data_IF_790519522203
#
_entry.id   IF_790519522203
#
_cell.length_a   1.000
_cell.length_b   1.000
_cell.length_c   1.000
_cell.angle_alpha   90.00
_cell.angle_beta   90.00
_cell.angle_gamma   90.00
#
_symmetry.space_group_name_H-M   'P 1'
#
loop_
_entity.id
_entity.type
_entity.pdbx_description
1 polymer ?
#
# COMPACT_ATOMS: atom_id res chain seq x y z
N UNK A 1 4.49 -2.86 -22.56
CA UNK A 1 5.08 -3.42 -21.47
C UNK A 1 6.07 -2.55 -21.23
N UNK A 2 6.97 -1.91 -22.17
CA UNK A 2 7.98 -1.24 -22.12
C UNK A 2 7.64 0.54 -21.99
N UNK A 3 6.37 0.72 -22.57
CA UNK A 3 5.61 1.90 -21.94
C UNK A 3 5.15 2.19 -20.99
N UNK A 4 4.71 0.93 -20.05
CA UNK A 4 4.03 0.63 -18.29
C UNK A 4 5.41 1.04 -17.75
N UNK A 5 6.58 0.54 -18.15
CA UNK A 5 7.80 0.70 -17.20
C UNK A 5 8.33 2.34 -17.67
N UNK A 6 8.41 3.27 -18.83
CA UNK A 6 8.03 4.13 -18.99
C UNK A 6 7.25 5.06 -18.76
N UNK A 7 6.77 5.25 -17.97
CA UNK A 7 5.21 5.41 -16.75
C UNK A 7 6.06 5.76 -15.66
N UNK A 8 7.21 4.39 -15.09
CA UNK A 8 7.33 4.35 -14.19
C UNK A 8 6.63 3.64 -12.97
N UNK A 9 5.50 2.50 -13.41
CA UNK A 9 5.35 1.28 -12.91
C UNK A 9 6.55 0.51 -12.95
N UNK A 10 6.24 -0.36 -11.69
CA UNK A 10 7.13 -1.54 -11.09
C UNK A 10 6.17 -2.91 -11.79
N UNK A 11 7.29 -4.00 -11.23
CA UNK A 11 6.76 -5.40 -11.69
C UNK A 11 5.94 -5.50 -12.92
N UNK A 12 6.13 -5.13 -13.69
CA UNK A 12 5.32 -4.85 -15.02
C UNK A 12 5.68 -5.95 -15.94
N UNK A 13 4.60 -7.06 -16.12
CA UNK A 13 4.67 -8.12 -16.80
C UNK A 13 3.42 -8.45 -17.39
N UNK A 14 3.46 -9.46 -18.71
CA UNK A 14 2.37 -9.66 -19.49
C UNK A 14 2.46 -11.32 -20.18
N UNK A 15 1.01 -11.99 -19.95
CA UNK A 15 0.80 -13.01 -20.43
C UNK A 15 -0.28 -12.92 -21.15
N UNK A 16 -0.30 -13.99 -22.24
CA UNK A 16 -0.92 -14.49 -22.87
C UNK A 16 -1.62 -15.67 -23.12
N UNK A 17 -2.60 -16.21 -23.07
CA UNK A 17 -3.02 -17.37 -23.63
C UNK A 17 -4.29 -17.78 -24.68
N UNK A 18 -4.84 -18.68 -24.96
CA UNK A 18 -6.35 -18.50 -25.52
C UNK A 18 -7.52 -18.55 -25.03
N UNK A 19 -7.23 -18.21 -23.92
CA UNK A 19 -8.24 -17.59 -22.89
C UNK A 19 -8.34 -16.43 -22.40
N UNK A 20 -7.43 -15.45 -21.63
CA UNK A 20 -7.08 -14.21 -21.89
C UNK A 20 -5.82 -13.73 -22.15
N UNK A 21 -5.48 -12.63 -22.13
CA UNK A 21 -4.37 -11.40 -21.80
C UNK A 21 -4.47 -11.09 -20.24
N UNK A 22 -3.39 -11.22 -19.84
CA UNK A 22 -2.70 -10.40 -18.03
C UNK A 22 -1.74 -9.92 -18.43
N UNK A 23 -1.96 -8.61 -17.64
CA UNK A 23 -0.90 -7.81 -17.72
C UNK A 23 -1.14 -8.16 -16.04
N UNK A 24 0.40 -7.51 -15.85
CA UNK A 24 0.43 -6.83 -13.90
C UNK A 24 1.31 -5.71 -13.78
N UNK A 25 1.12 -5.53 -12.79
CA UNK A 25 1.76 -3.68 -12.76
C UNK A 25 1.76 -3.69 -11.10
N UNK A 26 2.43 -2.56 -10.62
CA UNK A 26 2.49 -1.65 -9.29
C UNK A 26 3.09 -0.66 -9.45
N UNK A 27 2.27 0.05 -8.73
CA UNK A 27 1.78 1.76 -9.03
C UNK A 27 3.35 1.80 -8.06
N UNK A 28 4.26 2.79 -8.15
CA UNK A 28 5.40 3.36 -7.61
C UNK A 28 5.53 5.08 -7.48
N UNK A 29 4.55 5.82 -8.54
CA UNK A 29 4.97 6.94 -8.95
C UNK A 29 3.91 7.97 -8.45
N UNK A 30 2.52 7.60 -9.24
CA UNK A 30 1.42 8.31 -8.61
C UNK A 30 1.05 8.01 -7.08
N UNK A 31 1.00 9.13 -6.66
CA UNK A 31 0.18 9.29 -5.15
C UNK A 31 -1.16 8.47 -4.94
N UNK A 32 -1.89 8.62 -5.88
CA UNK A 32 -3.14 7.77 -5.48
C UNK A 32 -3.33 6.64 -6.50
N UNK A 33 -3.51 5.43 -6.07
CA UNK A 33 -3.70 4.26 -6.44
C UNK A 33 -4.64 3.85 -7.44
N UNK A 34 -5.58 4.97 -7.65
CA UNK A 34 -7.12 4.68 -8.68
C UNK A 34 -6.45 5.80 -10.08
N UNK A 35 -5.44 6.87 -9.43
CA UNK A 35 -4.94 7.76 -11.05
C UNK A 35 -4.00 7.19 -11.64
N UNK A 36 -2.81 6.21 -10.45
CA UNK A 36 -2.04 4.82 -11.49
C UNK A 36 -2.97 4.14 -12.38
N UNK A 37 -3.61 3.37 -11.71
CA UNK A 37 -4.70 2.56 -12.42
C UNK A 37 -5.14 3.17 -13.56
N UNK A 38 -5.37 3.76 -13.72
CA UNK A 38 -6.63 4.55 -14.50
C UNK A 38 -5.72 4.74 -15.81
N UNK A 39 -3.98 5.58 -15.72
CA UNK A 39 -2.96 5.72 -16.80
C UNK A 39 -3.07 4.23 -17.26
N UNK A 40 -2.51 3.53 -16.51
CA UNK A 40 -1.99 2.17 -16.55
C UNK A 40 -3.44 1.54 -18.02
N UNK A 41 -4.53 1.93 -17.57
CA UNK A 41 -5.60 1.22 -18.24
C UNK A 41 -5.83 2.08 -19.31
N UNK A 42 -5.84 2.97 -19.21
CA UNK A 42 -5.79 4.28 -20.95
C UNK A 42 -4.28 4.04 -21.89
N UNK A 43 -3.20 3.57 -21.56
CA UNK A 43 -1.85 2.80 -22.09
C UNK A 43 -2.50 1.63 -22.53
N UNK A 44 -2.67 0.80 -21.75
CA UNK A 44 -3.30 -0.73 -22.46
C UNK A 44 -4.68 -0.67 -23.37
N UNK A 45 -5.61 0.28 -23.23
CA UNK A 45 -6.13 0.38 -24.36
C UNK A 45 -5.80 1.10 -26.16
N UNK A 46 -4.96 1.90 -25.64
CA UNK A 46 -4.26 2.83 -26.92
C UNK A 46 -3.01 1.68 -27.69
N UNK A 47 -2.71 1.03 -26.63
CA UNK A 47 -1.71 0.45 -27.21
C UNK A 47 -2.43 -1.33 -28.15
N UNK A 48 -3.46 -1.45 -27.59
CA UNK A 48 -4.69 -2.17 -28.40
C UNK A 48 -5.15 -3.52 -27.60
N UNK A 49 -6.27 -3.45 -27.12
CA UNK A 49 -6.75 -4.82 -26.67
C UNK A 49 -6.88 -6.12 -27.45
N UNK A 50 -6.96 -7.06 -27.28
CA UNK A 50 -7.49 -8.34 -28.35
C UNK A 50 -8.71 -7.98 -28.56
N UNK A 51 -9.16 -8.63 -29.98
CA UNK A 51 -10.33 -8.44 -30.23
C UNK A 51 -11.36 -9.34 -30.20
N UNK A 52 -10.69 -10.60 -29.80
CA UNK A 52 -11.55 -11.72 -29.31
C UNK A 52 -10.98 -12.26 -28.27
N UNK A 53 -11.00 -11.69 -27.12
CA UNK A 53 -10.28 -12.48 -25.28
C UNK A 53 -10.60 -11.31 -24.61
N UNK A 54 -11.04 -11.87 -23.43
CA UNK A 54 -10.50 -10.86 -22.00
C UNK A 54 -9.12 -10.60 -22.06
N UNK A 55 -9.21 -9.18 -21.10
CA UNK A 55 -8.20 -8.80 -21.08
C UNK A 55 -8.51 -8.52 -19.54
N UNK A 56 -7.13 -8.62 -18.38
CA UNK A 56 -7.32 -8.78 -17.37
C UNK A 56 -6.04 -7.74 -17.05
N UNK A 57 -6.06 -6.76 -15.98
CA UNK A 57 -4.69 -5.92 -15.24
C UNK A 57 -4.92 -6.48 -13.70
N UNK A 58 -3.63 -6.83 -13.58
CA UNK A 58 -3.61 -7.18 -11.91
C UNK A 58 -2.65 -6.32 -11.12
N UNK A 59 -3.41 -5.60 -10.10
CA UNK A 59 -2.34 -4.96 -9.77
C UNK A 59 -2.05 -5.14 -8.06
N UNK A 60 -0.61 -4.84 -8.14
CA UNK A 60 0.10 -5.08 -6.87
C UNK A 60 0.71 -4.29 -6.03
N UNK A 61 0.65 -4.43 -4.92
CA UNK A 61 1.49 -3.66 -3.90
C UNK A 61 2.58 -4.24 -3.07
N UNK A 62 3.64 -3.66 -2.94
CA UNK A 62 4.36 -4.54 -2.72
C UNK A 62 5.12 -6.03 -2.87
N UNK A 63 4.88 -6.09 -4.26
CA UNK A 63 4.46 -7.37 -4.93
C UNK A 63 3.32 -8.50 -4.42
N UNK A 64 2.69 -8.14 -3.50
CA UNK A 64 1.37 -8.60 -3.31
C UNK A 64 0.24 -8.17 -4.20
N UNK A 65 -0.82 -9.67 -5.07
CA UNK A 65 -1.48 -8.74 -5.50
C UNK A 65 -2.59 -8.42 -4.64
N UNK A 66 -3.37 -7.24 -5.45
CA UNK A 66 -4.43 -6.40 -4.59
C UNK A 66 -5.57 -6.77 -5.39
N UNK A 67 -5.72 -6.16 -6.66
CA UNK A 67 -6.93 -6.12 -7.18
C UNK A 67 -6.69 -6.88 -8.48
N UNK A 68 -8.17 -7.17 -9.10
CA UNK A 68 -7.69 -7.21 -10.34
C UNK A 68 -8.73 -6.19 -11.33
N UNK A 69 -8.65 -6.05 -12.46
CA UNK A 69 -9.25 -5.10 -13.71
C UNK A 69 -9.81 -6.37 -14.23
N UNK A 70 -11.22 -6.13 -15.00
CA UNK A 70 -11.14 -7.07 -16.09
C UNK A 70 -12.06 -6.26 -17.33
N UNK A 71 -11.40 -6.55 -18.44
CA UNK A 71 -12.10 -6.34 -19.50
C UNK A 71 -12.95 -7.25 -20.59
N UNK A 72 -13.76 -7.42 -21.24
CA UNK A 72 -14.78 -8.57 -21.87
C UNK A 72 -15.40 -7.93 -23.19
N UNK A 73 -14.17 -8.32 -24.31
CA UNK A 73 -14.88 -7.87 -25.79
C UNK A 73 -16.37 -7.93 -26.09
N UNK A 74 -16.96 -7.66 -26.21
CA UNK A 74 -18.64 -7.61 -26.89
C UNK A 74 -18.23 -8.05 -28.27
N UNK A 75 -18.97 -8.71 -28.97
CA UNK A 75 -19.29 -8.99 -30.11
C UNK A 75 -19.69 -7.76 -30.99
N UNK A 76 -18.73 -6.80 -31.84
CA UNK A 76 -19.37 -6.16 -32.50
C UNK A 76 -18.44 -4.19 -31.69
N UNK A 77 -17.73 -4.95 -30.16
CA UNK A 77 -17.55 -3.50 -30.14
C UNK A 77 -16.39 -2.75 -30.59
N UNK A 78 -16.16 -1.49 -31.37
CA UNK A 78 -15.05 -0.89 -31.87
C UNK A 78 -14.06 -0.84 -31.04
N UNK A 79 -12.71 -1.25 -30.94
CA UNK A 79 -11.65 -1.21 -29.78
C UNK A 79 -11.27 0.38 -29.47
N UNK A 80 -11.95 1.39 -30.54
CA UNK A 80 -11.64 2.78 -30.65
C UNK A 80 -12.26 3.22 -29.57
N UNK A 81 -13.62 2.40 -28.98
CA UNK A 81 -14.98 3.26 -28.28
C UNK A 81 -14.56 2.77 -26.80
N UNK A 82 -13.85 2.01 -26.35
CA UNK A 82 -13.69 1.04 -24.85
C UNK A 82 -13.34 2.33 -24.08
N UNK A 83 -14.02 2.09 -23.32
CA UNK A 83 -13.55 3.47 -22.11
C UNK A 83 -13.51 2.88 -20.77
N UNK A 84 -12.99 3.16 -19.52
CA UNK A 84 -12.03 3.17 -18.35
C UNK A 84 -13.57 2.45 -17.51
N UNK A 85 -15.02 3.20 -17.99
CA UNK A 85 -16.18 2.76 -17.59
C UNK A 85 -16.60 0.63 -17.85
N UNK A 86 -15.96 0.48 -19.20
CA UNK A 86 -16.33 -0.85 -19.63
C UNK A 86 -15.54 -1.86 -18.62
N UNK A 87 -14.67 -1.90 -17.61
CA UNK A 87 -13.66 -2.18 -16.93
C UNK A 87 -14.24 -2.97 -15.45
N UNK A 88 -14.39 -3.74 -15.17
CA UNK A 88 -14.45 -3.95 -14.13
C UNK A 88 -13.84 -4.20 -12.82
N UNK A 89 -14.06 -4.18 -11.80
CA UNK A 89 -12.84 -4.23 -10.83
C UNK A 89 -13.22 -5.28 -9.84
N UNK A 90 -12.27 -6.31 -9.47
CA UNK A 90 -12.77 -7.10 -7.99
C UNK A 90 -11.53 -7.71 -7.46
N UNK A 91 -11.57 -7.67 -6.43
CA UNK A 91 -10.79 -8.06 -5.28
C UNK A 91 -10.20 -10.13 -5.95
N UNK A 92 -11.20 -10.67 -7.05
CA UNK A 92 -10.87 -12.24 -7.17
C UNK A 92 -10.09 -11.69 -8.58
N UNK A 93 -8.73 -12.25 -8.44
CA UNK A 93 -7.62 -12.31 -9.60
C UNK A 93 -8.13 -13.34 -10.68
N UNK A 94 -9.05 -14.52 -10.68
CA UNK A 94 -9.06 -15.35 -11.69
C UNK A 94 -7.90 -16.24 -11.92
N UNK A 95 -8.09 -17.16 -13.06
CA UNK A 95 -7.37 -17.92 -13.22
C UNK A 95 -5.97 -17.28 -13.70
N UNK A 96 -5.96 -16.22 -14.29
CA UNK A 96 -4.60 -15.28 -15.51
C UNK A 96 -4.02 -15.19 -14.19
N UNK A 97 -4.36 -15.77 -12.91
CA UNK A 97 -2.93 -14.84 -11.64
C UNK A 97 -2.34 -16.47 -11.81
N UNK A 98 -2.73 -17.19 -11.95
CA UNK A 98 -1.84 -18.38 -12.33
C UNK A 98 -0.89 -18.81 -12.86
N UNK A 99 -0.96 -17.65 -13.79
CA UNK A 99 -0.07 -18.10 -14.91
C UNK A 99 0.77 -17.02 -14.64
N UNK A 100 0.08 -15.83 -14.80
CA UNK A 100 1.03 -14.27 -14.48
C UNK A 100 1.77 -14.30 -12.93
N UNK A 101 1.55 -14.94 -11.96
CA UNK A 101 2.79 -14.98 -10.90
C UNK A 101 4.25 -15.71 -11.30
N UNK A 102 3.71 -16.44 -12.26
CA UNK A 102 5.31 -17.39 -12.91
C UNK A 102 5.93 -16.10 -13.83
N UNK A 103 5.24 -15.44 -14.56
CA UNK A 103 6.15 -14.63 -15.54
C UNK A 103 7.40 -13.64 -14.63
N UNK A 104 8.76 -13.74 -15.85
CA UNK A 104 9.25 -13.08 -15.56
C UNK A 104 9.19 -11.43 -15.89
N UNK A 105 9.03 -10.52 -14.71
CA UNK A 105 8.92 -8.71 -14.58
C UNK A 105 9.99 -8.58 -15.49
N UNK A 106 9.72 -7.50 -16.39
CA UNK A 106 10.49 -6.59 -16.54
C UNK A 106 12.04 -5.31 -15.92
N UNK A 107 10.88 -5.40 -14.69
CA UNK A 107 11.76 -4.47 -13.65
C UNK A 107 11.09 -5.09 -12.30
N UNK A 108 11.71 -4.70 -11.29
CA UNK A 108 11.88 -4.90 -10.14
C UNK A 108 11.23 -3.77 -9.12
N UNK A 109 10.61 -3.74 -8.05
CA UNK A 109 10.41 -2.94 -6.99
C UNK A 109 11.28 -3.40 -5.69
N UNK A 110 11.78 -4.65 -5.84
CA UNK A 110 12.84 -5.03 -4.85
C UNK A 110 13.73 -3.94 -4.45
N UNK A 111 14.59 -3.71 -3.48
CA UNK A 111 15.52 -3.38 -2.93
C UNK A 111 15.42 -1.82 -3.10
N UNK A 112 14.29 -1.06 -3.79
CA UNK A 112 14.45 -0.17 -4.20
C UNK A 112 13.76 0.62 -2.92
N UNK A 113 14.41 2.11 -2.92
CA UNK A 113 13.89 3.20 -1.87
C UNK A 113 13.71 4.15 -2.10
N UNK A 114 11.91 4.05 -1.75
CA UNK A 114 10.74 5.34 -1.97
C UNK A 114 11.51 6.39 -0.83
N UNK A 115 11.20 7.46 -0.95
CA UNK A 115 11.20 8.44 -0.03
C UNK A 115 9.48 9.20 -0.24
N UNK A 116 9.21 9.05 1.28
CA UNK A 116 8.10 9.94 1.37
C UNK A 116 7.78 11.08 2.68
N UNK A 117 7.44 12.07 2.35
CA UNK A 117 7.46 13.03 3.21
C UNK A 117 5.93 13.30 3.94
N UNK A 118 6.05 12.86 5.20
CA UNK A 118 4.45 13.05 5.63
C UNK A 118 4.48 14.57 6.69
N UNK A 119 3.57 15.66 6.18
CA UNK A 119 2.87 16.70 6.65
C UNK A 119 2.43 16.15 8.01
N UNK A 120 2.48 16.41 9.47
CA UNK A 120 1.48 16.30 10.44
C UNK A 120 1.27 17.58 10.75
N UNK A 121 -0.09 17.63 10.96
CA UNK A 121 -0.83 18.74 11.85
C UNK A 121 -1.51 18.07 13.14
N UNK A 122 -1.32 18.02 14.21
CA UNK A 122 -2.22 17.73 14.86
C UNK A 122 -2.57 18.83 16.29
N UNK A 123 -3.38 18.99 16.92
CA UNK A 123 -4.26 19.40 17.48
C UNK A 123 -5.49 19.32 18.38
N UNK A 124 -5.34 20.26 20.00
CA UNK A 124 -6.08 19.32 20.94
C UNK A 124 -6.32 21.28 21.52
N UNK A 125 -7.60 20.78 21.91
CA UNK A 125 -8.29 21.64 22.69
C UNK A 125 -8.01 21.39 24.15
N UNK A 126 -7.52 22.29 25.06
CA UNK A 126 -8.06 22.59 26.60
C UNK A 126 -8.89 23.49 27.18
N UNK A 127 -9.82 23.05 27.81
CA UNK A 127 -10.39 23.92 28.45
C UNK A 127 -10.51 25.20 29.30
N UNK A 128 -9.52 24.88 30.24
CA UNK A 128 -9.00 25.38 31.21
C UNK A 128 -7.69 26.55 30.89
N UNK A 129 -6.24 26.17 30.82
CA UNK A 129 -5.03 26.89 30.60
C UNK A 129 -5.20 27.31 29.14
N UNK A 130 -4.98 26.40 28.10
CA UNK A 130 -5.07 26.79 26.85
C UNK A 130 -6.19 26.40 25.81
N UNK A 131 -6.72 27.21 24.80
CA UNK A 131 -7.92 26.77 24.37
C UNK A 131 -7.09 25.68 22.99
N UNK A 132 -5.80 26.26 22.41
CA UNK A 132 -5.54 24.96 21.56
C UNK A 132 -3.81 24.62 21.70
N UNK A 133 -4.02 23.60 21.74
CA UNK A 133 -2.63 23.28 21.39
C UNK A 133 -2.13 23.05 20.07
N UNK A 134 -0.94 23.84 19.55
CA UNK A 134 -0.63 22.80 18.32
C UNK A 134 0.52 22.07 18.01
N UNK A 135 0.49 20.88 17.17
CA UNK A 135 2.09 20.71 16.96
C UNK A 135 2.10 20.25 15.09
N UNK A 136 2.81 20.70 14.58
CA UNK A 136 3.30 20.91 12.67
C UNK A 136 4.39 19.72 12.89
N UNK A 137 4.82 18.78 12.33
CA UNK A 137 6.03 18.08 11.88
C UNK A 137 5.85 17.85 10.37
N UNK A 138 7.32 18.00 10.07
CA UNK A 138 7.81 17.26 8.61
C UNK A 138 8.04 16.13 8.88
N UNK A 139 7.82 14.95 8.24
CA UNK A 139 8.45 13.48 8.68
C UNK A 139 8.58 12.33 7.52
N UNK A 140 9.60 12.81 6.74
CA UNK A 140 10.36 12.34 5.60
C UNK A 140 10.62 10.62 6.84
N UNK A 141 10.28 9.60 5.58
CA UNK A 141 10.06 8.43 5.56
C UNK A 141 10.75 7.68 4.15
N UNK A 142 11.70 6.73 4.73
CA UNK A 142 11.88 5.49 3.66
C UNK A 142 11.55 4.22 3.91
N UNK A 143 11.18 3.76 2.87
CA UNK A 143 10.41 3.15 2.32
C UNK A 143 11.60 1.89 1.56
N UNK A 144 11.56 0.52 1.87
CA UNK A 144 12.28 -0.46 1.12
C UNK A 144 11.60 -1.95 1.44
N UNK A 145 11.17 -2.09 -0.04
CA UNK A 145 10.73 -3.50 -0.52
C UNK A 145 11.63 -4.66 -0.94
N UNK A 146 12.05 -5.44 1.01
CA UNK A 146 12.96 -6.62 0.89
C UNK A 146 12.54 -7.67 -0.32
N UNK A 147 11.44 -8.38 0.50
CA UNK A 147 10.72 -9.57 -0.52
C UNK A 147 9.31 -9.44 -0.65
N UNK A 148 8.92 -10.03 -1.90
CA UNK A 148 7.13 -10.04 -1.79
C UNK A 148 6.20 -10.05 -0.25
N UNK A 149 5.73 -8.52 -0.23
CA UNK A 149 4.88 -8.38 0.85
C UNK A 149 6.17 -8.05 2.36
N UNK A 150 6.78 -8.33 2.18
CA UNK A 150 8.07 -7.42 3.18
C UNK A 150 8.29 -5.72 2.77
N UNK A 151 8.46 -5.38 3.98
CA UNK A 151 8.46 -3.40 3.72
C UNK A 151 9.05 -3.65 5.30
N UNK A 152 10.18 -2.70 5.00
CA UNK A 152 11.12 -2.08 5.92
C UNK A 152 10.44 -0.26 6.04
N UNK A 153 10.35 0.59 7.12
CA UNK A 153 9.93 1.48 7.24
C UNK A 153 10.92 2.22 8.14
N UNK A 154 11.29 3.15 8.14
CA UNK A 154 12.41 3.87 8.64
C UNK A 154 11.62 5.41 8.16
N UNK A 155 11.42 6.52 9.75
CA UNK A 155 10.86 7.61 9.54
C UNK A 155 11.87 8.26 10.77
N UNK A 156 11.94 9.55 9.92
CA UNK A 156 12.37 10.64 11.15
C UNK A 156 11.44 11.94 11.69
N UNK A 157 11.23 12.24 12.53
CA UNK A 157 10.46 13.19 12.81
C UNK A 157 10.80 14.47 12.68
N UNK A 158 10.69 15.94 12.30
CA UNK A 158 11.09 17.47 12.65
C UNK A 158 10.11 18.06 12.91
N UNK A 159 10.19 18.41 13.97
CA UNK A 159 8.95 19.15 14.98
C UNK A 159 9.57 21.03 13.60
N UNK A 160 8.29 21.18 13.29
CA UNK A 160 8.42 22.65 12.56
C UNK A 160 7.82 23.62 13.91
N UNK A 161 6.80 22.90 14.81
CA UNK A 161 6.33 23.81 15.83
C UNK A 161 5.08 22.96 16.65
N UNK A 162 5.59 23.37 17.69
CA UNK A 162 4.88 21.97 18.96
C UNK A 162 4.87 23.30 20.62
N UNK A 163 3.37 23.11 21.04
CA UNK A 163 2.83 23.15 22.02
C UNK A 163 3.21 22.16 22.83
N UNK A 164 2.96 20.73 22.21
CA UNK A 164 2.53 19.72 23.82
C UNK A 164 3.94 19.24 24.85
N UNK A 165 4.90 19.71 24.53
CA UNK A 165 6.24 19.89 25.60
C UNK A 165 7.50 19.62 24.35
N UNK A 166 8.27 18.99 25.88
CA UNK A 166 9.31 18.92 25.16
C UNK A 166 9.82 18.07 24.25
N UNK A 167 9.75 16.52 25.05
CA UNK A 167 9.90 15.41 23.94
C UNK A 167 9.02 15.57 22.36
N UNK A 168 8.12 16.53 22.14
CA UNK A 168 7.95 16.61 20.94
C UNK A 168 8.36 17.85 20.23
N UNK A 169 9.85 18.46 21.08
CA UNK A 169 10.48 19.38 20.38
C UNK A 169 11.52 18.63 20.18
N UNK A 170 12.14 17.58 20.03
CA UNK A 170 13.05 16.97 19.70
C UNK A 170 12.71 16.27 17.96
N UNK A 171 14.27 16.14 17.35
CA UNK A 171 14.22 15.36 16.13
C UNK A 171 14.18 13.87 16.40
N UNK A 172 13.64 12.72 16.34
CA UNK A 172 13.20 11.73 16.60
C UNK A 172 13.11 10.94 16.29
N UNK A 173 12.97 9.26 15.41
CA UNK A 173 12.65 8.43 14.96
C UNK A 173 10.86 8.27 15.15
N UNK A 174 10.18 8.33 14.12
CA UNK A 174 8.37 7.95 13.79
C UNK A 174 8.59 6.64 14.19
N UNK A 175 8.30 6.02 12.73
CA UNK A 175 8.04 4.68 12.29
C UNK A 175 9.44 4.24 12.41
N UNK A 176 9.79 3.11 12.49
CA UNK A 176 11.22 1.90 12.64
C UNK A 176 10.22 0.59 12.46
N UNK A 177 9.58 0.05 11.52
CA UNK A 177 9.01 -1.20 11.32
C UNK A 177 9.25 -1.87 10.22
N UNK A 178 9.42 -3.07 10.81
CA UNK A 178 9.04 -4.32 9.19
C UNK A 178 7.80 -4.85 9.62
N UNK A 179 7.41 -4.87 8.10
CA UNK A 179 5.79 -5.36 7.85
C UNK A 179 6.03 -6.55 7.02
N UNK A 180 5.25 -7.82 6.94
CA UNK A 180 4.68 -8.53 6.25
C UNK A 180 3.21 -9.02 5.96
N UNK A 181 3.00 -8.59 4.37
CA UNK A 181 1.83 -8.95 4.41
C UNK A 181 1.69 -9.83 2.86
N UNK A 182 0.83 -10.54 3.15
CA UNK A 182 0.43 -11.91 2.81
C UNK A 182 -1.25 -12.37 2.40
N UNK A 183 -1.02 -12.02 1.16
CA UNK A 183 -2.48 -12.59 0.53
C UNK A 183 -2.84 -14.03 0.89
N UNK A 184 -3.53 -14.32 1.48
CA UNK A 184 -4.38 -15.84 1.50
C UNK A 184 -5.62 -15.77 0.40
N UNK A 185 -5.85 -17.33 0.87
CA UNK A 185 -7.34 -17.65 0.06
C UNK A 185 -8.63 -16.52 -0.26
N UNK A 186 -9.29 -16.65 -0.91
CA UNK A 186 -10.87 -16.08 -0.50
C UNK A 186 -10.49 -14.74 -0.22
N UNK A 187 -9.99 -14.01 -0.80
CA UNK A 187 -9.49 -12.02 -0.91
C UNK A 187 -8.97 -11.77 0.53
N UNK A 188 -8.52 -12.54 1.54
CA UNK A 188 -7.95 -12.33 2.89
C UNK A 188 -6.93 -11.83 2.46
N UNK A 189 -6.48 -10.59 3.17
CA UNK A 189 -5.06 -10.19 3.76
C UNK A 189 -4.37 -10.29 5.11
N UNK A 190 -3.25 -10.80 5.50
CA UNK A 190 -2.55 -10.80 6.67
C UNK A 190 -1.61 -9.44 6.81
N UNK A 191 -1.76 -8.91 7.66
CA UNK A 191 -0.30 -7.92 7.33
C UNK A 191 0.18 -8.18 9.06
N UNK A 192 1.40 -8.47 9.38
CA UNK A 192 2.18 -8.48 10.58
C UNK A 192 3.40 -7.70 10.55
N UNK A 193 3.16 -6.34 11.84
CA UNK A 193 4.49 -6.00 12.04
C UNK A 193 5.08 -6.03 13.48
N UNK A 194 6.00 -5.64 13.54
CA UNK A 194 7.01 -5.36 14.64
C UNK A 194 7.58 -3.63 14.36
N UNK A 195 8.26 -3.54 15.53
CA UNK A 195 8.86 -2.34 15.43
C UNK A 195 8.34 -1.29 16.55
N UNK A 196 8.91 0.15 15.93
CA UNK A 196 8.31 1.01 16.63
C UNK A 196 7.67 2.01 15.63
N UNK A 197 6.18 2.24 16.65
CA UNK A 197 4.86 2.70 16.07
C UNK A 197 4.87 4.37 16.40
N UNK A 198 4.59 5.21 15.97
CA UNK A 198 4.31 6.45 16.48
C UNK A 198 3.43 6.65 17.62
N UNK A 199 3.46 7.76 18.05
CA UNK A 199 2.81 7.82 19.50
C UNK A 199 3.40 6.66 20.71
N UNK A 200 4.52 6.76 20.86
CA UNK A 200 5.70 6.15 21.92
C UNK A 200 5.28 5.03 22.22
N UNK A 201 4.79 4.05 21.20
CA UNK A 201 4.48 2.72 21.09
C UNK A 201 5.41 1.82 20.41
N UNK A 202 6.32 0.79 21.17
CA UNK A 202 6.56 -0.41 20.32
C UNK A 202 6.34 -2.21 20.41
N UNK A 203 6.59 -2.68 19.24
CA UNK A 203 6.10 -3.83 19.61
C UNK A 203 5.61 -4.63 18.28
N UNK A 204 4.69 -5.43 18.80
CA UNK A 204 4.11 -6.33 17.10
C UNK A 204 2.35 -5.65 16.77
N UNK A 205 2.19 -5.97 15.80
CA UNK A 205 0.80 -5.71 15.15
C UNK A 205 0.80 -6.90 14.38
N UNK A 206 -0.91 -7.60 14.49
CA UNK A 206 -1.17 -8.54 13.48
C UNK A 206 -2.93 -7.51 12.65
N UNK A 207 -3.38 -7.54 11.27
CA UNK A 207 -4.28 -7.27 10.83
C UNK A 207 -4.62 -8.07 10.04
N UNK A 208 -5.45 -8.56 10.05
CA UNK A 208 -6.81 -9.68 9.18
C UNK A 208 -7.21 -8.48 8.42
N UNK A 209 -7.74 -8.64 7.24
CA UNK A 209 -8.72 -8.10 5.96
C UNK A 209 -9.38 -9.02 4.99
N UNK A 210 -10.62 -9.17 5.14
CA UNK A 210 -11.46 -9.91 4.64
C UNK A 210 -12.45 -9.06 3.40
N UNK A 211 -12.28 -9.40 2.06
CA UNK A 211 -13.88 -8.74 1.70
C UNK A 211 -14.19 -9.89 1.36
N UNK A 212 -15.81 -9.79 0.82
CA UNK A 212 -16.67 -11.01 1.20
C UNK A 212 -16.65 -10.52 -0.43
N UNK A 213 -17.78 -11.96 -0.93
CA UNK A 213 -18.12 -12.53 -2.27
C UNK A 213 -18.79 -10.79 -2.51
N UNK A 214 -19.88 -9.90 -2.56
CA UNK A 214 -20.40 -8.91 -2.12
C UNK A 214 -18.96 -8.18 -2.35
N UNK A 215 -18.27 -7.59 -2.89
CA UNK A 215 -16.92 -7.00 -2.80
C UNK A 215 -17.58 -5.00 -1.82
N UNK A 216 -18.61 -4.85 -1.92
CA UNK A 216 -19.49 -3.45 -1.10
C UNK A 216 -19.10 -4.31 0.70
N UNK A 217 -18.57 -5.19 1.28
CA UNK A 217 -18.61 -5.17 2.44
C UNK A 217 -17.12 -5.82 2.39
N UNK A 218 -16.17 -5.75 4.08
CA UNK A 218 -15.04 -6.22 3.91
C UNK A 218 -15.00 -6.35 5.88
N UNK A 219 -14.38 -6.78 6.24
CA UNK A 219 -14.02 -6.75 7.74
C UNK A 219 -12.80 -6.55 7.80
N UNK A 220 -12.05 -5.78 8.76
CA UNK A 220 -10.91 -5.76 9.32
C UNK A 220 -10.93 -5.54 10.73
N UNK A 221 -9.89 -6.85 11.17
CA UNK A 221 -9.39 -7.52 12.27
C UNK A 221 -8.38 -7.10 12.60
N UNK A 222 -7.98 -6.70 14.02
CA UNK A 222 -6.60 -6.25 14.57
C UNK A 222 -6.24 -6.43 16.01
N UNK A 223 -5.36 -6.81 16.16
CA UNK A 223 -4.39 -6.91 17.28
C UNK A 223 -2.83 -6.94 17.62
N UNK A 224 -2.85 -5.79 18.38
CA UNK A 224 -1.75 -4.86 18.67
C UNK A 224 -0.99 -5.77 20.45
N UNK A 225 0.64 -5.82 20.27
CA UNK A 225 0.81 -6.27 21.46
C UNK A 225 2.31 -5.64 21.69
N UNK A 226 1.80 -3.98 22.68
CA UNK A 226 2.79 -3.30 22.16
C UNK A 226 2.77 -2.67 23.78
N UNK A 227 3.97 -2.08 24.15
CA UNK A 227 4.60 -1.08 25.18
C UNK A 227 4.78 0.11 24.91
N UNK A 228 5.17 0.93 26.13
CA UNK A 228 5.61 2.28 25.33
C UNK A 228 7.36 1.94 25.65
N UNK A 229 7.42 3.31 24.69
CA UNK A 229 8.64 3.21 24.53
C UNK A 229 8.66 4.81 23.68
N UNK A 230 9.91 5.39 23.49
CA UNK A 230 10.48 6.88 22.99
C UNK A 230 11.56 6.80 23.01
N UNK A 231 12.38 8.20 22.14
CA UNK A 231 13.87 8.21 21.97
C UNK A 231 13.62 9.44 22.60
N UNK A 232 14.99 9.50 23.83
CA UNK A 232 15.28 10.94 23.66
C UNK A 232 16.98 10.84 23.25
N UNK A 233 17.62 12.12 22.72
CA UNK A 233 18.59 12.12 21.72
C UNK A 233 19.23 10.71 21.22
N UNK A 234 18.13 10.66 21.24
CA UNK A 234 18.58 9.20 19.87
C UNK A 234 18.49 7.87 20.62
N UNK A 235 18.63 7.76 21.61
CA UNK A 235 18.31 6.48 22.35
C UNK A 235 16.75 6.38 22.84
N UNK A 236 16.74 4.50 22.91
CA UNK A 236 16.02 4.32 23.22
C UNK A 236 15.63 4.04 24.55
N UNK A 237 14.20 4.24 25.17
CA UNK A 237 13.72 4.03 26.28
C UNK A 237 12.57 3.44 26.49
N UNK A 238 11.90 2.19 27.13
CA UNK A 238 11.45 1.67 26.87
C UNK A 238 10.31 1.36 28.68
N UNK A 239 9.30 1.16 28.43
CA UNK A 239 8.65 0.96 30.45
C UNK A 239 8.83 -0.52 30.65
N UNK A 240 8.03 -1.05 31.60
CA UNK A 240 7.76 -2.58 31.61
C UNK A 240 6.40 -2.85 31.17
N UNK A 241 5.45 -1.93 31.03
CA UNK A 241 3.69 -1.86 30.89
C UNK A 241 3.90 -2.59 29.21
N UNK A 242 3.08 -3.46 28.98
CA UNK A 242 2.61 -4.11 27.71
C UNK A 242 0.66 -4.11 27.67
N UNK A 243 0.53 -3.56 26.95
CA UNK A 243 -0.83 -3.46 26.68
C UNK A 243 -0.92 -3.99 25.56
N UNK A 244 -2.55 -5.04 25.62
CA UNK A 244 -3.13 -6.10 24.19
C UNK A 244 -4.34 -5.09 24.11
N UNK A 245 -4.65 -4.40 22.90
CA UNK A 245 -5.19 -3.89 22.05
C UNK A 245 -5.78 -4.49 21.22
N UNK A 246 -7.02 -4.24 20.72
CA UNK A 246 -8.08 -5.33 19.58
C UNK A 246 -9.20 -3.94 19.39
N UNK A 247 -9.42 -3.87 17.60
CA UNK A 247 -10.52 -3.82 16.96
C UNK A 247 -11.40 -4.63 15.71
N UNK A 248 -12.14 -4.55 15.72
CA UNK A 248 -12.86 -5.34 14.45
C UNK A 248 -13.46 -4.11 13.66
#
# INVERSE_FOLDING_TARGET
VDALVKMGFENVGWTEDTEERVFVIQNSVYRLEGVGIGKAVDLIQKMGLPENKPCRLIVLDNNVPQISLYYQPMKGDSIAEVSRADWSVSYDLGEGWKQARRIKKQNSSLFKVDIVVYPELLFRNYILSKVYEIVVNVSPAIEVSLWKGMKLTGQVIFPIYNDYGQRYKQIRPGFVTLSQTVRLPQRTFLTASVGFFNKFRWGGDLKAKHFFKDERFSVDARIGYTGRGYFEDWAFYHGTKWTLTGSI
#
